data_IF_202470348970
#
_entry.id   IF_202470348970
#
_cell.length_a   1.000
_cell.length_b   1.000
_cell.length_c   1.000
_cell.angle_alpha   90.00
_cell.angle_beta   90.00
_cell.angle_gamma   90.00
#
_symmetry.space_group_name_H-M   'P 1'
#
loop_
_entity.id
_entity.type
_entity.pdbx_description
1 polymer ?
#
# COMPACT_ATOMS: atom_id res chain seq x y z
N UNK A 1 6.47 4.19 -6.22
CA UNK A 1 6.60 4.98 -7.62
C UNK A 1 6.73 4.75 -8.95
N UNK A 2 7.86 3.81 -8.75
CA UNK A 2 8.54 3.14 -9.91
C UNK A 2 7.72 2.17 -10.41
N UNK A 3 6.71 1.49 -9.42
CA UNK A 3 5.69 0.51 -9.79
C UNK A 3 4.29 0.93 -10.55
N UNK A 4 4.03 2.17 -10.51
CA UNK A 4 3.19 2.25 -10.91
C UNK A 4 3.18 2.95 -12.13
N UNK A 5 1.67 1.71 -12.97
CA UNK A 5 1.90 1.75 -14.60
C UNK A 5 0.49 2.17 -14.64
N UNK A 6 -0.15 2.65 -16.10
CA UNK A 6 -1.17 3.13 -16.47
C UNK A 6 -2.00 1.94 -16.67
N UNK A 7 -3.54 1.86 -16.04
CA UNK A 7 -4.68 0.99 -15.95
C UNK A 7 -4.33 0.37 -14.87
N UNK A 8 -3.13 0.31 -13.49
CA UNK A 8 -3.39 -0.36 -12.75
C UNK A 8 -3.98 -0.05 -11.76
N UNK A 9 -4.68 -0.56 -10.94
CA UNK A 9 -5.50 -0.94 -9.38
C UNK A 9 -4.12 -0.30 -8.87
N UNK A 10 -4.71 0.66 -7.56
CA UNK A 10 -3.87 0.78 -6.59
C UNK A 10 -4.49 0.53 -5.39
N UNK A 11 -4.01 0.33 -4.01
CA UNK A 11 -5.02 0.20 -3.02
C UNK A 11 -3.44 0.97 -1.74
N UNK A 12 -3.83 2.16 -1.34
CA UNK A 12 -3.08 2.54 -0.31
C UNK A 12 -3.50 2.72 1.19
N UNK A 13 -2.96 1.47 1.90
CA UNK A 13 -3.41 0.95 2.65
C UNK A 13 -2.71 1.70 3.96
N UNK A 14 -3.20 2.76 4.84
CA UNK A 14 -3.09 3.56 5.78
C UNK A 14 -2.89 4.90 5.02
N UNK A 15 -3.69 5.47 4.56
CA UNK A 15 -3.81 6.29 3.53
C UNK A 15 -2.90 7.66 3.97
N UNK A 16 -3.50 8.17 5.11
CA UNK A 16 -3.28 9.79 5.56
C UNK A 16 -3.79 10.49 5.35
N UNK A 17 -2.95 10.99 4.72
CA UNK A 17 -3.40 12.31 4.34
C UNK A 17 -3.75 12.00 2.53
N UNK A 18 -3.43 11.18 2.38
CA UNK A 18 -4.06 10.66 0.89
C UNK A 18 -2.85 10.64 -0.63
N UNK A 19 -1.70 11.15 -0.06
CA UNK A 19 -0.38 12.07 -0.91
C UNK A 19 -0.24 10.89 -1.97
N UNK A 20 0.11 9.54 -0.71
CA UNK A 20 0.70 8.38 -1.96
C UNK A 20 -0.39 8.40 -2.82
N UNK A 21 -2.09 7.83 -2.49
CA UNK A 21 -2.76 7.74 -3.13
C UNK A 21 -3.10 8.65 -4.40
N UNK A 22 -3.05 9.72 -4.66
CA UNK A 22 -3.32 10.93 -5.28
C UNK A 22 -2.23 11.08 -6.12
N UNK A 23 -0.98 10.76 -5.88
CA UNK A 23 0.39 10.68 -6.33
C UNK A 23 0.46 9.00 -7.64
N UNK A 24 -0.22 8.13 -7.44
CA UNK A 24 -0.58 7.19 -7.87
C UNK A 24 -1.56 7.63 -8.84
N UNK A 25 -2.60 8.36 -8.69
CA UNK A 25 -3.55 8.45 -9.63
C UNK A 25 -3.06 9.59 -10.67
N UNK A 26 -2.29 10.57 -10.35
CA UNK A 26 -1.46 11.30 -11.23
C UNK A 26 -0.90 10.68 -12.01
N UNK A 27 -0.08 9.36 -11.91
CA UNK A 27 0.39 8.70 -12.31
C UNK A 27 0.55 7.77 -13.73
N UNK A 28 -1.24 7.44 -13.05
CA UNK A 28 -1.86 7.30 -14.31
C UNK A 28 -2.48 5.51 -14.04
N UNK A 29 -2.59 5.35 -12.59
CA UNK A 29 -3.45 4.11 -12.07
C UNK A 29 -4.87 4.71 -12.62
N UNK A 30 -5.41 3.38 -13.18
CA UNK A 30 -6.99 3.35 -13.38
C UNK A 30 -8.08 3.68 -12.32
N UNK A 31 -7.22 3.11 -10.81
CA UNK A 31 -8.49 3.55 -9.58
C UNK A 31 -7.32 3.25 -8.79
N UNK A 32 -7.80 4.13 -7.65
CA UNK A 32 -6.74 3.79 -6.34
C UNK A 32 -8.02 4.37 -5.36
N UNK A 33 -8.01 3.40 -4.45
CA UNK A 33 -8.68 3.33 -2.95
C UNK A 33 -7.45 3.66 -1.74
N UNK A 34 -7.57 4.81 -1.08
CA UNK A 34 -7.33 5.12 0.31
C UNK A 34 -8.13 4.06 1.08
N UNK A 35 -7.19 3.50 2.31
CA UNK A 35 -8.06 3.31 3.25
C UNK A 35 -7.28 3.93 4.92
N UNK A 36 -7.69 4.06 5.42
CA UNK A 36 -7.55 4.74 7.04
C UNK A 36 -8.20 4.06 7.82
N UNK A 37 -7.99 4.30 9.48
CA UNK A 37 -8.94 3.81 10.83
C UNK A 37 -9.47 4.73 10.82
N UNK A 38 -8.44 5.94 10.91
CA UNK A 38 -8.61 7.40 11.19
C UNK A 38 -9.73 8.22 10.41
N UNK A 39 -10.87 8.65 10.85
CA UNK A 39 -11.33 9.31 10.17
C UNK A 39 -10.92 11.31 9.85
N UNK A 40 -10.11 11.39 10.97
CA UNK A 40 -9.17 12.63 10.24
C UNK A 40 -8.62 12.64 9.12
N UNK A 41 -7.91 11.03 8.90
CA UNK A 41 -7.42 10.59 7.73
C UNK A 41 -8.13 11.12 6.42
N UNK A 42 -9.26 10.30 6.33
CA UNK A 42 -9.81 10.56 5.32
C UNK A 42 -10.70 11.79 4.88
N UNK A 43 -11.44 12.69 5.77
CA UNK A 43 -11.50 13.93 5.67
C UNK A 43 -10.10 14.74 4.91
N UNK A 44 -9.22 14.36 5.54
CA UNK A 44 -7.76 14.97 5.40
C UNK A 44 -7.54 14.41 3.38
N UNK A 45 -7.49 13.30 3.39
CA UNK A 45 -7.35 12.31 2.12
C UNK A 45 -8.43 13.05 1.00
N UNK A 46 -9.70 13.08 1.30
CA UNK A 46 -10.67 13.93 0.39
C UNK A 46 -10.59 14.89 -0.14
N UNK A 47 -9.87 16.24 1.02
CA UNK A 47 -10.11 17.24 0.91
C UNK A 47 -8.59 17.41 -0.64
N UNK A 48 -7.46 16.89 0.15
CA UNK A 48 -6.36 16.87 -0.68
C UNK A 48 -6.81 16.48 -1.85
N UNK A 49 -7.14 15.48 -2.16
CA UNK A 49 -7.54 14.91 -3.82
C UNK A 49 -8.65 15.62 -4.43
N UNK A 50 -9.62 16.70 -3.54
CA UNK A 50 -10.25 17.41 -4.06
C UNK A 50 -9.01 18.88 -4.55
N UNK A 51 -8.85 19.52 -3.64
CA UNK A 51 -7.73 20.53 -3.58
C UNK A 51 -6.71 20.22 -5.23
N UNK A 52 -6.40 18.38 -5.51
CA UNK A 52 -5.75 18.56 -6.42
C UNK A 52 -6.14 17.56 -7.89
N UNK A 53 -7.48 18.09 -7.44
CA UNK A 53 -8.23 17.57 -8.88
C UNK A 53 -7.91 16.41 -8.90
N UNK A 54 -8.20 15.53 -8.47
CA UNK A 54 -7.81 13.92 -8.43
C UNK A 54 -8.75 13.34 -7.62
N UNK A 55 -9.42 12.10 -8.60
CA UNK A 55 -10.53 11.37 -8.19
C UNK A 55 -9.73 9.98 -7.90
N UNK A 56 -9.74 9.87 -5.95
CA UNK A 56 -9.74 8.93 -5.77
C UNK A 56 -10.39 8.50 -4.93
N UNK A 57 -11.17 6.83 -4.12
CA UNK A 57 -11.84 6.27 -3.54
C UNK A 57 -11.42 6.39 -2.18
N UNK A 58 -11.70 7.22 -0.88
CA UNK A 58 -11.11 6.79 0.23
C UNK A 58 -12.37 6.60 1.50
N UNK A 59 -11.74 4.92 2.10
CA UNK A 59 -12.68 4.46 2.53
C UNK A 59 -12.17 4.31 4.18
N UNK A 60 -13.08 4.63 4.86
CA UNK A 60 -12.34 3.90 6.76
C UNK A 60 -11.63 2.27 6.51
N UNK A 61 -10.99 1.82 7.03
CA UNK A 61 -10.81 -0.06 7.49
C UNK A 61 -11.76 -0.70 7.81
N UNK A 62 -12.70 -0.26 8.40
CA UNK A 62 -13.76 -1.27 9.12
C UNK A 62 -14.59 -1.00 7.85
N UNK A 63 -15.15 -0.57 7.17
CA UNK A 63 -15.93 -1.00 6.13
C UNK A 63 -15.30 -1.80 4.81
N UNK A 64 -16.72 -2.59 4.19
CA UNK A 64 -16.17 -3.90 3.72
C UNK A 64 -15.39 -3.53 2.62
N UNK A 65 -14.32 -3.92 2.55
CA UNK A 65 -13.33 -3.41 1.19
C UNK A 65 -13.35 -4.33 -0.03
N UNK A 66 -13.77 -4.14 -1.13
CA UNK A 66 -13.53 -5.51 -2.39
C UNK A 66 -13.30 -4.44 -3.50
N UNK A 67 -11.65 -4.77 -3.22
CA UNK A 67 -10.36 -4.31 -3.42
C UNK A 67 -9.79 -5.48 -4.42
N UNK A 68 -9.31 -5.98 -5.08
CA UNK A 68 -8.19 -6.51 -5.90
C UNK A 68 -7.01 -5.77 -6.65
N UNK A 69 -5.68 -5.30 -6.20
CA UNK A 69 -5.24 -4.25 -6.55
C UNK A 69 -3.97 -5.07 -6.96
N UNK A 70 -3.27 -4.10 -8.16
CA UNK A 70 -1.76 -4.66 -8.88
C UNK A 70 -0.98 -3.77 -8.30
N UNK A 71 -1.43 -3.55 -7.54
CA UNK A 71 0.04 -3.27 -6.58
C UNK A 71 -0.63 -2.22 -4.86
N UNK A 72 0.08 -2.70 -3.92
CA UNK A 72 -0.41 -2.13 -2.60
C UNK A 72 0.51 -1.61 -1.93
N UNK A 73 0.36 -0.36 -1.41
CA UNK A 73 1.26 0.28 -0.70
C UNK A 73 0.66 0.30 0.82
N UNK A 74 1.71 0.11 1.87
CA UNK A 74 1.36 0.41 2.80
C UNK A 74 2.73 1.24 3.79
N UNK A 75 2.19 2.50 4.43
CA UNK A 75 3.20 3.16 4.73
C UNK A 75 2.63 3.57 6.07
N UNK A 76 2.92 2.50 7.24
CA UNK A 76 2.44 2.45 8.38
C UNK A 76 3.53 1.85 9.32
N UNK A 77 3.30 2.37 10.89
CA UNK A 77 4.26 1.27 12.05
C UNK A 77 4.69 -0.27 11.67
N UNK A 78 5.01 -0.17 11.71
CA UNK A 78 5.66 -2.22 11.28
C UNK A 78 5.05 -2.63 12.20
N UNK A 79 4.84 -2.46 13.59
CA UNK A 79 3.54 -3.48 14.19
C UNK A 79 2.30 -4.03 13.75
N UNK A 80 1.70 -2.93 12.95
CA UNK A 80 0.58 -2.77 11.70
C UNK A 80 1.01 -3.74 10.89
N UNK A 81 1.81 -3.21 10.24
CA UNK A 81 2.76 -4.42 8.95
C UNK A 81 2.67 -5.52 9.02
N UNK A 82 3.35 -6.48 10.24
CA UNK A 82 3.39 -7.29 10.87
C UNK A 82 2.23 -8.22 11.07
N UNK A 83 0.97 -7.33 11.74
CA UNK A 83 -0.46 -7.98 11.97
C UNK A 83 -0.76 -8.11 10.47
N UNK A 84 -0.86 -7.14 9.85
CA UNK A 84 -2.02 -7.23 8.66
C UNK A 84 -1.17 -7.88 7.59
N UNK A 85 -0.17 -8.65 7.46
CA UNK A 85 0.35 -9.36 6.37
C UNK A 85 -0.65 -10.27 5.22
N UNK A 86 -1.66 -11.19 6.51
CA UNK A 86 -2.13 -11.83 5.57
C UNK A 86 -3.89 -11.27 5.28
N UNK A 87 -4.19 -9.60 5.38
CA UNK A 87 -4.88 -8.95 4.70
C UNK A 87 -4.51 -8.32 3.63
N UNK A 88 -3.62 -8.01 3.71
CA UNK A 88 -2.53 -7.25 2.55
C UNK A 88 -2.48 -8.20 1.59
N UNK A 89 -2.28 -9.21 1.63
CA UNK A 89 -2.03 -10.03 0.88
C UNK A 89 -3.21 -10.51 -0.07
N UNK A 90 -4.29 -10.60 0.51
CA UNK A 90 -5.44 -11.04 0.40
C UNK A 90 -6.25 -9.49 -1.09
N UNK A 91 -5.45 -8.74 -0.63
CA UNK A 91 -6.08 -7.12 -1.73
C UNK A 91 -5.27 -7.98 -2.67
N UNK A 92 -4.19 -7.66 -3.40
CA UNK A 92 -3.08 -7.55 -3.95
C UNK A 92 -3.30 -9.23 -5.24
N UNK A 93 -3.31 -8.62 -6.25
CA UNK A 93 -3.92 -10.22 -6.91
C UNK A 93 -2.50 -10.80 -7.37
N UNK A 94 -2.31 -11.75 -7.50
CA UNK A 94 -1.37 -12.82 -8.21
C UNK A 94 -0.87 -12.10 -9.59
N UNK A 95 0.47 -12.04 -9.15
CA UNK A 95 1.69 -11.60 -9.81
C UNK A 95 1.60 -9.98 -9.41
N UNK A 96 0.70 -9.64 -8.74
CA UNK A 96 0.41 -8.00 -8.19
C UNK A 96 2.04 -7.87 -7.51
N UNK A 97 2.10 -6.36 -6.59
CA UNK A 97 3.43 -6.02 -6.24
C UNK A 97 2.80 -5.52 -5.35
N UNK A 98 3.67 -5.36 -3.81
CA UNK A 98 3.20 -5.23 -2.10
C UNK A 98 4.65 -3.98 -2.21
N UNK A 99 4.56 -2.47 -1.96
CA UNK A 99 5.30 -1.93 -1.46
C UNK A 99 5.16 -1.19 -0.04
N UNK A 100 6.44 -1.66 0.79
CA UNK A 100 5.76 -1.59 2.50
C UNK A 100 6.91 -0.42 2.71
N UNK A 101 6.64 0.67 4.00
CA UNK A 101 7.45 1.79 3.86
C UNK A 101 7.15 2.46 5.79
N UNK A 102 8.14 2.77 6.07
CA UNK A 102 8.07 2.79 8.02
C UNK A 102 8.78 1.79 9.14
N UNK A 103 9.73 1.16 7.92
CA UNK A 103 10.27 -0.09 8.43
C UNK A 103 11.93 0.44 8.85
N UNK A 104 12.61 0.31 10.16
CA UNK A 104 13.50 0.08 10.80
C UNK A 104 14.37 -0.85 10.30
N UNK A 105 15.43 -0.72 10.10
CA UNK A 105 16.09 -1.67 9.20
C UNK A 105 16.20 -3.08 10.65
N UNK A 106 16.30 -2.96 11.86
CA UNK A 106 15.99 -3.42 12.91
C UNK A 106 15.10 -4.98 12.81
N UNK A 107 14.33 -3.86 12.29
CA UNK A 107 12.83 -4.81 11.73
C UNK A 107 13.02 -6.02 10.13
N UNK A 108 13.67 -5.37 9.32
CA UNK A 108 13.73 -5.95 8.47
C UNK A 108 13.72 -7.19 7.86
N UNK A 109 14.45 -8.54 8.50
CA UNK A 109 14.03 -9.44 8.39
C UNK A 109 12.86 -10.28 9.18
N UNK A 110 12.48 -9.89 10.31
CA UNK A 110 11.12 -10.27 10.54
C UNK A 110 9.95 -10.33 9.79
N UNK A 111 9.77 -8.82 9.49
CA UNK A 111 8.67 -8.14 8.39
C UNK A 111 9.21 -9.06 6.73
N UNK A 112 10.15 -9.16 6.37
CA UNK A 112 10.44 -9.84 5.07
C UNK A 112 10.07 -11.53 5.33
N UNK A 113 10.48 -12.19 6.55
CA UNK A 113 10.12 -13.72 6.83
C UNK A 113 8.66 -13.42 6.68
N UNK A 114 7.59 -13.05 7.38
CA UNK A 114 6.28 -12.85 7.61
C UNK A 114 5.59 -12.81 5.79
N UNK A 115 5.98 -11.76 5.39
CA UNK A 115 5.49 -11.76 3.94
C UNK A 115 6.01 -12.14 2.73
N UNK A 116 7.33 -13.34 2.99
CA UNK A 116 7.55 -14.48 1.77
C UNK A 116 6.54 -15.39 2.22
N UNK A 117 5.76 -15.32 3.04
CA UNK A 117 4.50 -16.90 2.80
C UNK A 117 3.27 -16.38 1.42
N UNK A 118 3.51 -15.25 1.46
CA UNK A 118 2.80 -14.72 0.19
C UNK A 118 3.09 -13.95 -1.30
N UNK A 119 4.93 -13.74 -1.00
CA UNK A 119 5.63 -12.82 -1.58
C UNK A 119 6.67 -13.52 -2.24
N UNK A 120 7.23 -13.25 -2.95
CA UNK A 120 8.69 -13.05 -3.50
C UNK A 120 9.27 -11.58 -3.02
N UNK A 121 10.01 -11.88 -2.61
CA UNK A 121 10.59 -10.29 -1.57
C UNK A 121 11.61 -9.83 -2.65
N UNK A 122 11.46 -8.89 -2.83
CA UNK A 122 12.53 -7.94 -3.64
C UNK A 122 13.91 -7.54 -2.66
N UNK A 123 15.38 -7.06 -2.99
CA UNK A 123 16.33 -6.03 -2.60
C UNK A 123 15.62 -4.96 -1.82
N UNK A 124 15.69 -4.90 -0.85
CA UNK A 124 15.67 -4.03 0.19
C UNK A 124 16.22 -2.29 -0.57
N UNK A 125 15.68 -1.45 0.10
CA UNK A 125 15.71 0.01 -0.69
C UNK A 125 16.42 0.25 1.45
N UNK A 126 17.40 1.20 1.39
CA UNK A 126 17.61 2.13 2.39
C UNK A 126 17.88 3.26 2.35
N UNK A 127 17.34 4.31 2.84
CA UNK A 127 17.68 5.94 3.75
C UNK A 127 17.08 6.22 5.08
N UNK A 128 18.19 6.82 5.66
CA UNK A 128 18.17 7.14 6.48
C UNK A 128 17.61 6.66 7.84
N UNK A 129 17.96 5.23 7.59
CA UNK A 129 17.97 4.33 8.38
C UNK A 129 16.55 3.52 8.53
N UNK A 130 15.73 4.02 7.49
CA UNK A 130 14.44 3.78 6.90
C UNK A 130 14.76 2.14 5.76
N UNK A 131 13.96 1.41 6.14
CA UNK A 131 13.95 0.47 5.06
C UNK A 131 12.51 0.20 4.34
N UNK A 132 12.61 0.22 2.95
CA UNK A 132 11.16 -0.02 1.82
C UNK A 132 11.47 -1.00 1.58
N UNK A 133 10.49 -2.28 1.96
CA UNK A 133 10.49 -3.65 1.40
C UNK A 133 9.33 -3.62 0.24
N UNK A 134 9.85 -4.53 -0.96
CA UNK A 134 8.74 -4.58 -1.84
C UNK A 134 8.89 -6.22 -2.16
N UNK A 135 7.52 -6.63 -2.98
CA UNK A 135 7.75 -8.21 -3.15
C UNK A 135 6.43 -8.31 -4.24
N UNK A 136 6.53 -9.33 -5.42
CA UNK A 136 5.38 -9.36 -6.26
C UNK A 136 4.43 -11.09 -5.56
N UNK A 137 3.81 -10.90 -5.05
CA UNK A 137 2.56 -11.66 -5.24
C UNK A 137 3.16 -13.12 -5.82
N UNK A 138 3.08 -14.26 -5.24
CA UNK A 138 3.28 -15.28 -5.72
C UNK A 138 1.71 -16.14 -6.48
N UNK A 139 1.78 -16.17 -7.36
CA UNK A 139 0.61 -16.94 -8.30
C UNK A 139 0.22 -18.15 -7.44
N UNK A 140 -0.83 -18.24 -6.75
CA UNK A 140 -1.43 -20.22 -6.12
C UNK A 140 -1.82 -20.90 -8.08
N UNK A 141 -1.45 -22.52 -7.86
CA UNK A 141 -2.35 -22.71 -8.93
C UNK A 141 -3.31 -23.44 -8.54
#
# INVERSE_FOLDING_TARGET
IKNIKKNKVVLDYGCGSGILAICAKKLGASAVTGVDIDPQAIIASEQNAKSNQTDITVKNSQEKLIVQADLVIANILSSAIKVLAPVLARYCLPNGKIALSGILRHQENEIRDIYSEWFVMQKSSYKDGWVCLSGEKVQIK
#
